data_IF_480984775155
#
_entry.id   IF_480984775155
#
_cell.length_a   1.000
_cell.length_b   1.000
_cell.length_c   1.000
_cell.angle_alpha   90.00
_cell.angle_beta   90.00
_cell.angle_gamma   90.00
#
_symmetry.space_group_name_H-M   'P 1'
#
loop_
_entity.id
_entity.type
_entity.pdbx_description
1 polymer ?
#
# COMPACT_ATOMS: atom_id res chain seq x y z
N UNK A 1 -18.28 -1.57 0.86
CA UNK A 1 -18.03 -1.44 2.46
C UNK A 1 -17.95 -2.94 2.50
N UNK A 2 -18.33 -4.15 1.84
CA UNK A 2 -18.38 -5.67 2.29
C UNK A 2 -16.96 -6.44 1.72
N UNK A 3 -16.42 -5.03 0.50
CA UNK A 3 -15.29 -5.56 -0.30
C UNK A 3 -13.63 -5.12 0.39
N UNK A 4 -13.93 -3.90 1.07
CA UNK A 4 -13.38 -3.35 1.97
C UNK A 4 -13.23 -4.44 3.09
N UNK A 5 -14.23 -4.97 3.76
CA UNK A 5 -14.11 -5.61 4.88
C UNK A 5 -13.67 -7.41 4.43
N UNK A 6 -14.14 -7.66 3.02
CA UNK A 6 -13.38 -9.16 3.00
C UNK A 6 -12.07 -8.73 2.97
N UNK A 7 -11.39 -7.78 1.60
CA UNK A 7 -10.23 -7.35 1.78
C UNK A 7 -8.92 -7.36 3.34
N UNK A 8 -9.91 -5.95 3.85
CA UNK A 8 -8.70 -6.68 5.44
C UNK A 8 -8.55 -8.30 5.87
N UNK A 9 -9.93 -8.79 5.70
CA UNK A 9 -9.37 -10.24 6.34
C UNK A 9 -8.59 -11.09 5.40
N UNK A 10 -8.60 -11.22 3.96
CA UNK A 10 -8.10 -11.69 3.07
C UNK A 10 -6.19 -11.07 3.82
N UNK A 11 -6.07 -9.83 4.39
CA UNK A 11 -4.68 -9.46 4.47
C UNK A 11 -4.12 -9.85 5.50
N UNK A 12 -4.99 -10.06 6.46
CA UNK A 12 -4.72 -11.00 7.94
C UNK A 12 -4.59 -12.60 7.72
N UNK A 13 -5.07 -13.08 6.39
CA UNK A 13 -4.51 -14.28 6.24
C UNK A 13 -3.73 -14.49 5.39
N UNK A 14 -3.18 -13.98 4.36
CA UNK A 14 -2.39 -13.94 3.02
C UNK A 14 -1.64 -12.88 3.27
N UNK A 15 -0.52 -13.31 3.01
CA UNK A 15 1.16 -11.99 2.46
C UNK A 15 1.22 -11.80 1.16
N UNK A 16 1.25 -12.33 0.09
CA UNK A 16 1.29 -12.29 -0.96
C UNK A 16 -0.16 -11.76 -1.97
N UNK A 17 0.36 -11.23 -2.37
CA UNK A 17 -1.88 -10.13 -3.34
C UNK A 17 -0.66 -10.28 -4.80
N UNK A 18 -1.57 -10.78 -5.82
CA UNK A 18 -1.00 -10.67 -7.02
C UNK A 18 -1.78 -9.51 -7.85
N UNK A 19 -1.97 -8.82 -8.94
CA UNK A 19 -2.49 -8.44 -9.55
C UNK A 19 -3.65 -6.78 -8.91
N UNK A 20 -3.07 -6.46 -8.18
CA UNK A 20 -3.45 -5.45 -6.84
C UNK A 20 -3.49 -4.13 -7.75
N UNK A 21 -4.64 -3.04 -7.70
CA UNK A 21 -5.22 -2.20 -8.03
C UNK A 21 -4.11 -1.12 -7.57
N UNK A 22 -3.66 0.26 -7.96
CA UNK A 22 -2.98 1.14 -7.06
C UNK A 22 -3.81 1.77 -5.95
N UNK A 23 -5.51 1.24 -6.19
CA UNK A 23 -6.50 1.77 -5.06
C UNK A 23 -6.28 0.92 -3.32
N UNK A 24 -6.36 -0.55 -4.12
CA UNK A 24 -6.05 -1.91 -3.19
C UNK A 24 -4.91 -1.46 -2.49
N UNK A 25 -3.65 -1.15 -2.55
CA UNK A 25 -2.48 -0.94 -2.17
C UNK A 25 -2.67 -0.08 -1.35
N UNK A 26 -3.77 0.91 -1.57
CA UNK A 26 -3.66 2.21 -0.51
C UNK A 26 -4.38 1.27 0.75
N UNK A 27 -5.74 0.80 0.16
CA UNK A 27 -6.25 0.25 1.27
C UNK A 27 -5.97 -0.87 1.99
N UNK A 28 -4.94 -1.45 1.29
CA UNK A 28 -4.41 -2.51 2.43
C UNK A 28 -3.16 -1.69 3.25
N UNK A 29 -2.69 -0.79 3.02
CA UNK A 29 -2.04 0.16 4.18
C UNK A 29 -2.79 0.72 5.18
N UNK A 30 -3.98 1.08 4.46
CA UNK A 30 -5.31 1.20 6.21
C UNK A 30 -5.46 0.67 6.84
N UNK A 31 -5.78 -0.94 6.02
CA UNK A 31 -6.58 -1.89 6.38
C UNK A 31 -5.45 -2.27 8.25
N UNK A 32 -4.39 -2.58 7.61
CA UNK A 32 -3.21 -2.35 8.53
C UNK A 32 -3.08 -1.49 9.99
N UNK A 33 -2.53 -0.40 9.38
CA UNK A 33 -2.80 0.52 10.15
C UNK A 33 -3.28 0.94 11.06
N UNK A 34 -5.02 0.41 10.57
CA UNK A 34 -6.56 1.02 11.48
C UNK A 34 -6.27 -0.74 12.59
N UNK A 35 -5.29 -1.77 12.25
CA UNK A 35 -5.05 -2.61 12.83
C UNK A 35 -3.67 -2.41 14.40
N UNK A 36 -3.41 -1.47 14.30
CA UNK A 36 -2.56 -1.15 15.26
C UNK A 36 -1.26 -1.16 14.40
N UNK A 37 -0.81 -1.66 13.44
CA UNK A 37 0.85 -2.57 12.77
C UNK A 37 1.03 -1.02 12.31
N UNK A 38 2.67 -0.83 12.48
CA UNK A 38 3.48 0.49 11.55
C UNK A 38 3.37 -0.24 10.23
N UNK A 39 3.25 0.42 8.87
CA UNK A 39 3.55 0.03 8.13
C UNK A 39 4.33 0.52 6.98
N UNK A 40 5.46 -0.18 6.74
CA UNK A 40 6.24 0.49 5.53
C UNK A 40 5.82 -0.08 3.89
N UNK A 41 5.77 1.29 3.12
CA UNK A 41 5.80 0.38 1.99
C UNK A 41 7.10 0.75 1.17
N UNK A 42 7.11 0.25 0.26
CA UNK A 42 8.49 0.29 -0.76
C UNK A 42 7.85 0.04 -2.40
N UNK A 43 8.45 1.15 -2.90
CA UNK A 43 7.76 1.13 -4.50
C UNK A 43 8.25 2.17 -5.05
N UNK A 44 8.42 1.90 -6.95
CA UNK A 44 9.39 2.26 -7.36
C UNK A 44 8.50 3.28 -9.07
N UNK A 45 7.61 3.47 -8.70
CA UNK A 45 6.70 4.09 -9.34
C UNK A 45 4.93 4.83 -9.29
N UNK A 46 4.57 5.73 -10.18
CA UNK A 46 3.32 6.26 -10.29
C UNK A 46 2.23 5.46 -9.24
N UNK A 47 2.19 4.15 -9.73
CA UNK A 47 1.28 3.68 -8.95
C UNK A 47 1.30 2.77 -7.53
N UNK A 48 2.75 3.42 -6.63
CA UNK A 48 3.23 3.28 -5.53
C UNK A 48 2.42 4.44 -4.80
N UNK A 49 2.89 5.68 -5.57
CA UNK A 49 2.40 7.03 -4.64
C UNK A 49 1.93 7.18 -3.84
N UNK A 50 0.59 7.25 -4.09
CA UNK A 50 -0.39 7.06 -2.77
C UNK A 50 -0.15 6.40 -1.58
N UNK A 51 -0.23 5.13 -2.25
CA UNK A 51 0.00 4.07 -0.83
C UNK A 51 0.88 4.54 -0.19
N UNK A 52 2.73 5.37 -0.42
CA UNK A 52 3.58 5.34 -0.13
C UNK A 52 3.64 6.86 0.80
N UNK A 53 2.65 7.27 0.27
CA UNK A 53 2.30 8.61 1.41
C UNK A 53 1.46 8.12 2.07
N UNK A 54 0.59 7.08 2.33
CA UNK A 54 0.02 7.21 3.37
C UNK A 54 0.47 6.03 4.42
N UNK A 55 1.50 6.10 3.68
CA UNK A 55 2.30 4.73 4.94
C UNK A 55 2.91 5.40 5.77
N UNK A 56 3.37 4.67 7.18
CA UNK A 56 3.69 5.29 8.17
C UNK A 56 5.62 5.59 7.66
N UNK A 57 5.75 4.90 6.75
CA UNK A 57 7.51 4.94 6.05
C UNK A 57 7.22 4.71 4.56
N UNK A 58 7.23 5.55 3.52
CA UNK A 58 7.72 5.46 2.70
C UNK A 58 9.05 5.45 1.80
N UNK A 59 9.43 3.78 1.24
CA UNK A 59 10.61 3.61 0.66
C UNK A 59 10.57 4.03 -0.76
N UNK A 60 11.47 4.90 -1.68
CA UNK A 60 10.94 4.82 -3.17
C UNK A 60 12.46 4.20 -3.76
N UNK A 61 12.32 3.54 -4.70
CA UNK A 61 13.51 3.01 -5.28
C UNK A 61 13.89 3.31 -6.42
N UNK A 62 15.41 4.23 -6.54
CA UNK A 62 15.68 5.03 -7.39
C UNK A 62 15.74 4.48 -8.88
N UNK A 63 15.06 3.39 -8.90
CA UNK A 63 14.99 3.36 -10.52
C UNK A 63 13.30 3.84 -11.01
N UNK A 64 12.54 3.95 -10.07
CA UNK A 64 11.35 4.28 -10.40
C UNK A 64 11.82 6.12 -11.05
N UNK A 65 11.02 6.12 -12.26
CA UNK A 65 10.98 7.38 -12.87
C UNK A 65 10.78 8.61 -11.85
N UNK A 66 11.29 9.80 -12.18
CA UNK A 66 11.57 10.73 -11.95
C UNK A 66 10.41 11.83 -11.21
N UNK A 67 9.39 11.50 -10.93
CA UNK A 67 8.18 12.11 -10.89
C UNK A 67 7.87 12.45 -8.73
N UNK A 68 8.80 11.81 -7.81
CA UNK A 68 8.98 12.15 -6.70
C UNK A 68 9.35 13.00 -5.84
N UNK A 69 9.95 14.33 -6.73
CA UNK A 69 10.14 15.42 -6.30
C UNK A 69 8.91 16.90 -6.04
N UNK A 70 8.17 16.59 -5.53
CA UNK A 70 7.65 18.01 -5.01
C UNK A 70 6.49 17.62 -3.91
#
# INVERSE_FOLDING_TARGET
MDDEKKLSEAIKESTVFGRVTPHQKRSMVASLQAEGHVVAMTGDGVNDVLALKDADMGIAMGSGSSASRG
#
